data_IF_505759428056
#
_entry.id   IF_505759428056
#
_cell.length_a   1.000
_cell.length_b   1.000
_cell.length_c   1.000
_cell.angle_alpha   90.00
_cell.angle_beta   90.00
_cell.angle_gamma   90.00
#
_symmetry.space_group_name_H-M   'P 1'
#
loop_
_entity.id
_entity.type
_entity.pdbx_description
1 polymer ?
#
# COMPACT_ATOMS: atom_id res chain seq x y z
N UNK A 1 -26.86 -3.81 -32.86
CA UNK A 1 -26.89 -2.65 -31.80
C UNK A 1 -27.75 -3.01 -30.79
N UNK A 2 -26.59 -3.41 -29.91
CA UNK A 2 -27.21 -4.16 -28.21
C UNK A 2 -28.24 -2.78 -27.69
N UNK A 3 -29.88 -2.85 -27.40
CA UNK A 3 -30.30 -1.91 -26.47
C UNK A 3 -29.28 -1.79 -25.35
N UNK A 4 -28.55 -1.03 -24.83
CA UNK A 4 -29.23 -0.77 -23.13
C UNK A 4 -29.99 -0.22 -22.94
N UNK A 5 -30.79 -0.69 -22.88
CA UNK A 5 -31.96 -0.63 -22.06
C UNK A 5 -31.88 -0.44 -20.62
N UNK A 6 -31.83 0.76 -19.87
CA UNK A 6 -31.80 0.78 -18.18
C UNK A 6 -30.46 0.56 -18.12
N UNK A 7 -29.18 1.21 -17.93
CA UNK A 7 -28.65 1.76 -17.22
C UNK A 7 -28.81 3.28 -16.50
N UNK A 8 -28.58 3.67 -14.97
CA UNK A 8 -28.73 4.30 -14.02
C UNK A 8 -27.67 5.25 -14.67
N UNK A 9 -28.12 6.65 -15.28
CA UNK A 9 -27.08 7.45 -15.25
C UNK A 9 -26.28 8.03 -14.49
N UNK A 10 -25.17 6.75 -14.43
CA UNK A 10 -24.22 7.27 -13.20
C UNK A 10 -23.41 8.44 -13.69
N UNK A 11 -23.45 9.67 -12.77
CA UNK A 11 -23.10 10.57 -12.75
C UNK A 11 -21.34 10.74 -12.75
N UNK A 12 -20.83 11.54 -13.71
CA UNK A 12 -19.23 11.41 -13.43
C UNK A 12 -18.82 11.71 -12.13
N UNK A 13 -17.77 11.09 -11.95
CA UNK A 13 -17.13 11.43 -10.50
C UNK A 13 -16.19 12.83 -10.14
N UNK A 14 -16.36 13.74 -9.39
CA UNK A 14 -15.70 14.45 -9.47
C UNK A 14 -14.45 14.26 -8.96
N UNK A 15 -14.10 13.19 -8.59
CA UNK A 15 -13.00 13.21 -7.68
C UNK A 15 -11.84 12.38 -8.52
N UNK A 16 -10.65 13.48 -8.82
CA UNK A 16 -9.52 12.93 -9.69
C UNK A 16 -8.61 11.97 -8.84
N UNK A 17 -8.97 10.68 -9.46
CA UNK A 17 -8.60 9.00 -9.12
C UNK A 17 -7.07 9.10 -9.89
N UNK A 18 -7.21 9.82 -10.90
CA UNK A 18 -5.80 9.68 -11.73
C UNK A 18 -4.72 10.28 -10.77
N UNK A 19 -4.76 11.24 -10.16
CA UNK A 19 -3.96 11.90 -9.79
C UNK A 19 -3.82 11.60 -8.16
N UNK A 20 -4.05 10.59 -7.64
CA UNK A 20 -3.71 10.06 -6.40
C UNK A 20 -2.99 9.73 -6.12
N UNK A 21 -2.38 9.59 -4.57
CA UNK A 21 -1.07 9.47 -4.83
C UNK A 21 -1.55 7.22 -3.97
N UNK A 22 -1.07 7.19 -5.04
CA UNK A 22 -1.00 5.34 -4.85
C UNK A 22 -0.28 4.32 -4.48
N UNK A 23 0.96 5.24 -3.73
CA UNK A 23 2.12 4.38 -3.18
C UNK A 23 1.64 3.98 -1.57
N UNK A 24 0.45 4.73 -0.87
CA UNK A 24 0.18 4.14 0.18
C UNK A 24 -0.79 2.66 0.06
N UNK A 25 -1.09 2.21 -1.63
CA UNK A 25 -1.73 1.50 -1.66
C UNK A 25 -0.71 -0.05 -1.86
N UNK A 26 0.20 0.84 -2.86
CA UNK A 26 1.02 -0.21 -3.79
C UNK A 26 2.66 -0.71 -2.72
N UNK A 27 2.78 -0.16 -1.75
CA UNK A 27 3.56 0.07 -0.29
C UNK A 27 3.25 -1.25 0.39
N UNK A 28 2.27 -0.87 0.79
CA UNK A 28 1.42 -1.97 1.82
C UNK A 28 0.46 -2.83 1.14
N UNK A 29 -0.15 -2.75 0.57
CA UNK A 29 -0.75 -4.24 -0.01
C UNK A 29 -0.41 -5.10 -0.94
N UNK A 30 0.86 -5.59 -0.52
CA UNK A 30 1.41 -6.82 -1.47
C UNK A 30 0.93 -8.38 -1.24
N UNK A 31 0.75 -9.07 -2.15
CA UNK A 31 0.40 -10.53 -1.48
C UNK A 31 1.34 -11.39 -0.96
N UNK A 32 1.23 -12.31 -0.64
CA UNK A 32 -0.27 -12.94 0.11
C UNK A 32 -1.50 -12.15 0.59
N UNK A 33 -0.93 -11.55 1.16
CA UNK A 33 -2.06 -10.54 2.55
C UNK A 33 -2.35 -9.15 1.90
N UNK A 34 -3.35 -9.24 1.67
CA UNK A 34 -3.55 -7.39 0.61
C UNK A 34 -4.51 -6.57 1.72
N UNK A 35 -4.34 -6.15 3.05
CA UNK A 35 -4.69 -5.09 3.33
C UNK A 35 -4.75 -4.26 3.11
N UNK A 36 -6.14 -3.05 2.27
CA UNK A 36 -6.55 -2.29 1.79
C UNK A 36 -7.00 -0.96 2.21
N UNK A 37 -7.55 -1.28 3.34
CA UNK A 37 -8.36 -0.04 3.66
C UNK A 37 -8.17 1.61 3.60
N UNK A 38 -7.00 1.63 4.00
CA UNK A 38 -6.18 2.91 4.20
C UNK A 38 -6.17 3.87 2.74
N UNK A 39 -6.25 3.41 1.68
CA UNK A 39 -6.27 4.20 0.48
C UNK A 39 -7.71 4.81 0.18
N UNK A 40 -8.84 3.76 0.33
CA UNK A 40 -9.87 4.15 -0.09
C UNK A 40 -10.83 5.20 1.22
N UNK A 41 -10.74 5.33 2.38
CA UNK A 41 -10.97 5.69 3.35
C UNK A 41 -11.76 7.30 3.52
N UNK A 42 -10.54 7.95 2.81
CA UNK A 42 -10.34 9.56 2.72
C UNK A 42 -11.49 9.99 2.02
N UNK A 43 -12.25 8.47 1.25
CA UNK A 43 -13.17 8.93 -0.44
C UNK A 43 -14.43 8.66 -0.08
N UNK A 44 -14.62 8.11 1.23
CA UNK A 44 -15.91 6.65 1.23
C UNK A 44 -16.96 6.96 0.99
N UNK A 45 -17.30 8.45 1.08
CA UNK A 45 -18.87 9.43 0.93
C UNK A 45 -19.09 9.59 -0.42
N UNK A 46 -17.59 9.30 -1.42
CA UNK A 46 -17.67 9.85 -2.95
C UNK A 46 -18.03 8.60 -3.12
N UNK A 47 -17.12 6.76 -3.12
CA UNK A 47 -17.35 5.50 -3.60
C UNK A 47 -18.82 4.89 -3.16
N UNK A 48 -19.26 5.67 -1.93
CA UNK A 48 -20.55 4.83 -1.48
C UNK A 48 -21.47 5.58 -1.85
N UNK A 49 -21.25 6.73 -2.50
CA UNK A 49 -22.48 7.28 -3.38
C UNK A 49 -23.07 6.28 -4.61
N UNK A 50 -23.80 5.73 -4.78
CA UNK A 50 -24.15 4.97 -5.76
C UNK A 50 -25.04 5.75 -7.17
N UNK A 51 -25.11 7.28 -6.93
CA UNK A 51 -25.77 7.91 -8.07
C UNK A 51 -24.34 8.00 -8.90
N UNK A 52 -22.79 8.14 -8.54
CA UNK A 52 -21.93 8.22 -9.19
C UNK A 52 -21.00 7.19 -9.95
N UNK A 53 -20.71 7.41 -10.66
CA UNK A 53 -18.99 5.97 -11.13
C UNK A 53 -18.20 6.21 -10.20
N UNK A 54 -17.74 6.62 -9.23
CA UNK A 54 -16.80 7.28 -8.25
C UNK A 54 -16.26 5.48 -7.74
N UNK A 55 -16.68 4.41 -7.62
CA UNK A 55 -16.33 3.11 -7.42
C UNK A 55 -15.72 2.64 -8.44
N UNK A 56 -16.03 2.69 -9.36
CA UNK A 56 -15.81 2.00 -10.59
C UNK A 56 -14.20 3.20 -11.21
N UNK A 57 -14.31 4.08 -11.31
CA UNK A 57 -12.94 5.25 -11.86
C UNK A 57 -12.13 5.01 -10.73
N UNK A 58 -12.02 4.73 -9.41
CA UNK A 58 -11.53 4.53 -8.66
C UNK A 58 -10.82 3.14 -8.26
N UNK A 59 -11.50 1.80 -8.65
CA UNK A 59 -11.32 0.49 -8.81
C UNK A 59 -10.08 0.82 -10.58
N UNK A 60 -10.68 0.85 -11.01
CA UNK A 60 -9.47 0.90 -12.45
C UNK A 60 -8.64 1.36 -12.30
N UNK A 61 -7.89 2.92 -11.80
CA UNK A 61 -7.02 3.23 -11.44
C UNK A 61 -5.86 2.89 -10.89
N UNK A 62 -6.80 2.32 -9.20
CA UNK A 62 -6.95 0.95 -8.84
C UNK A 62 -5.47 -0.10 -9.06
N UNK A 63 -6.24 -0.69 -9.70
CA UNK A 63 -6.06 -2.31 -10.85
C UNK A 63 -4.60 -1.60 -11.90
N UNK A 64 -5.20 -0.56 -12.31
CA UNK A 64 -3.83 -0.42 -13.42
C UNK A 64 -2.40 0.16 -12.66
N UNK A 65 -2.59 1.25 -11.34
CA UNK A 65 -1.32 1.76 -11.08
C UNK A 65 -0.74 0.37 -10.03
N UNK A 66 -1.52 -0.26 -9.05
CA UNK A 66 -1.04 -1.45 -8.54
C UNK A 66 -0.85 -2.85 -8.76
N UNK A 67 -0.90 -2.77 -10.47
CA UNK A 67 -1.38 -3.91 -11.29
C UNK A 67 -2.07 -5.39 -10.27
N UNK A 68 -3.05 -4.80 -10.13
CA UNK A 68 -3.99 -5.65 -8.78
C UNK A 68 -5.22 -6.80 -10.08
N UNK A 69 -4.68 -7.77 -10.20
CA UNK A 69 -5.85 -8.55 -10.75
C UNK A 69 -7.55 -8.25 -10.92
N UNK A 70 -8.38 -8.55 -11.53
CA UNK A 70 -9.65 -7.84 -11.24
C UNK A 70 -10.00 -8.72 -10.12
N UNK A 71 -11.02 -8.14 -9.22
CA UNK A 71 -11.83 -9.41 -8.22
C UNK A 71 -11.00 -9.57 -6.59
N UNK A 72 -9.77 -8.85 -7.32
CA UNK A 72 -9.13 -8.97 -5.66
C UNK A 72 -9.26 -8.30 -4.46
N UNK A 73 -9.69 -7.14 -4.27
CA UNK A 73 -10.32 -6.38 -3.67
C UNK A 73 -12.00 -7.01 -2.95
N UNK A 74 -12.98 -7.41 -3.55
CA UNK A 74 -14.08 -7.74 -3.72
C UNK A 74 -13.80 -9.59 -2.82
N UNK A 75 -12.87 -10.10 -3.06
CA UNK A 75 -12.52 -11.47 -2.56
C UNK A 75 -11.92 -11.37 -1.34
N UNK A 76 -10.47 -10.49 -0.82
CA UNK A 76 -9.43 -10.44 0.25
C UNK A 76 -10.62 -9.69 1.24
N UNK A 77 -11.26 -8.27 0.69
CA UNK A 77 -12.13 -6.94 1.73
C UNK A 77 -12.89 -7.14 2.00
N UNK A 78 -13.63 -8.32 3.37
CA UNK A 78 -14.63 -8.02 3.71
C UNK A 78 -14.33 -7.96 4.88
N UNK A 79 -15.34 -6.65 4.84
CA UNK A 79 -15.46 -6.02 5.97
C UNK A 79 -16.92 -6.88 6.88
N UNK A 80 -17.45 -6.20 7.51
CA UNK A 80 -18.46 -6.73 8.42
C UNK A 80 -20.15 -6.62 7.59
N UNK A 81 -21.27 -6.59 8.60
CA UNK A 81 -22.37 -6.56 7.65
C UNK A 81 -22.90 -5.11 7.04
N UNK A 82 -21.77 -4.11 7.96
CA UNK A 82 -22.20 -2.53 7.39
C UNK A 82 -20.44 -2.01 6.28
N UNK A 83 -20.27 -3.31 5.68
CA UNK A 83 -19.24 -2.98 4.98
C UNK A 83 -17.80 -2.60 5.64
N UNK A 84 -16.51 -2.04 4.88
CA UNK A 84 -15.24 -1.72 5.89
C UNK A 84 -15.84 -0.28 6.36
N UNK A 85 -14.99 -0.77 7.70
CA UNK A 85 -14.99 0.01 8.88
C UNK A 85 -13.94 1.06 8.89
N UNK A 86 -13.48 2.65 8.66
CA UNK A 86 -13.08 3.54 8.23
C UNK A 86 -12.51 4.67 9.13
N UNK A 87 -13.56 4.23 10.59
CA UNK A 87 -13.36 4.49 12.11
C UNK A 87 -11.82 4.90 12.42
N UNK A 88 -11.00 3.55 12.22
CA UNK A 88 -9.70 3.29 12.59
C UNK A 88 -8.76 3.88 11.82
N UNK A 89 -8.73 4.41 10.84
CA UNK A 89 -7.66 4.59 9.55
C UNK A 89 -7.04 5.77 9.93
N UNK A 90 -5.70 5.95 10.41
CA UNK A 90 -4.97 6.84 10.96
C UNK A 90 -4.83 7.60 8.98
N UNK A 91 -5.11 8.78 9.09
CA UNK A 91 -4.80 10.00 7.78
C UNK A 91 -3.36 9.36 7.31
N UNK A 92 -3.54 8.83 5.92
CA UNK A 92 -1.96 8.75 5.58
C UNK A 92 -0.91 9.98 5.49
N UNK A 93 -1.40 10.55 6.08
CA UNK A 93 -0.46 12.42 6.11
C UNK A 93 -0.87 12.37 7.81
N UNK A 94 -0.09 12.02 8.66
CA UNK A 94 0.70 12.71 9.69
C UNK A 94 1.61 11.77 10.34
N UNK A 95 2.72 12.65 9.56
CA UNK A 95 3.86 12.47 10.61
C UNK A 95 3.59 13.56 11.71
N UNK A 96 3.13 12.25 12.42
CA UNK A 96 3.00 13.02 13.90
C UNK A 96 4.74 12.78 14.49
N UNK A 97 5.21 13.99 14.41
CA UNK A 97 6.41 14.34 14.87
C UNK A 97 5.79 14.14 16.98
N UNK A 98 6.54 13.40 17.53
CA UNK A 98 6.17 13.61 18.77
C UNK A 98 6.13 12.06 19.74
N UNK A 99 6.90 11.23 19.17
CA UNK A 99 7.79 9.96 20.19
C UNK A 99 8.74 10.66 20.45
N UNK A 100 9.49 10.98 21.79
CA UNK A 100 10.36 11.08 22.12
C UNK A 100 10.56 9.10 22.55
N UNK A 101 11.61 8.81 21.18
CA UNK A 101 11.67 7.45 21.66
C UNK A 101 13.52 7.89 22.59
N UNK A 102 13.54 7.09 23.54
CA UNK A 102 14.45 6.73 23.73
C UNK A 102 15.14 5.65 22.92
N UNK A 103 16.16 5.81 21.96
CA UNK A 103 16.68 4.92 21.37
C UNK A 103 18.04 4.89 21.56
N UNK A 104 18.60 4.05 22.18
CA UNK A 104 19.75 3.51 22.53
C UNK A 104 20.70 3.94 21.37
N UNK A 105 21.53 4.56 21.22
CA UNK A 105 23.15 4.68 20.10
C UNK A 105 22.88 3.50 19.29
N UNK A 106 23.14 3.67 18.20
CA UNK A 106 23.37 2.46 17.00
C UNK A 106 24.79 2.07 17.27
N UNK A 107 24.96 1.13 17.60
CA UNK A 107 26.34 0.13 17.82
C UNK A 107 26.83 -0.28 16.86
N UNK A 108 27.57 1.13 16.28
CA UNK A 108 28.28 0.92 14.93
C UNK A 108 29.90 -0.29 14.80
N UNK A 109 29.81 -1.11 15.41
CA UNK A 109 30.70 -2.32 16.20
C UNK A 109 30.74 -3.62 15.61
N UNK A 110 30.51 -3.19 14.49
CA UNK A 110 30.39 -5.00 13.86
C UNK A 110 30.52 -4.69 12.17
N UNK A 111 31.66 -4.27 11.42
CA UNK A 111 32.25 -4.80 10.33
C UNK A 111 33.19 -5.05 10.62
N UNK A 112 34.62 -4.65 11.12
CA UNK A 112 35.60 -4.78 11.36
C UNK A 112 36.28 -6.14 11.96
N UNK A 113 35.73 -7.02 12.43
CA UNK A 113 35.88 -8.55 12.63
C UNK A 113 35.96 -9.38 11.29
N UNK A 114 35.51 -9.46 10.29
CA UNK A 114 35.67 -10.09 8.72
C UNK A 114 37.03 -9.76 8.11
N UNK A 115 37.50 -8.20 8.15
CA UNK A 115 38.49 -8.20 7.42
C UNK A 115 39.62 -8.97 7.91
N UNK A 116 40.13 -9.25 8.88
CA UNK A 116 41.22 -9.22 9.99
C UNK A 116 41.44 -11.60 9.86
N UNK A 117 40.20 -11.89 9.35
CA UNK A 117 40.42 -13.16 9.23
C UNK A 117 40.52 -13.61 7.69
N UNK A 118 39.86 -12.64 6.82
CA UNK A 118 40.58 -12.84 5.49
C UNK A 118 42.17 -12.76 4.88
N UNK A 119 42.48 -11.79 6.03
CA UNK A 119 43.69 -11.32 5.37
C UNK A 119 44.90 -12.49 6.62
N UNK A 120 44.64 -12.83 7.22
CA UNK A 120 44.83 -14.32 8.25
C UNK A 120 45.08 -15.50 7.29
N UNK A 121 44.00 -15.38 6.76
CA UNK A 121 44.05 -16.89 5.91
C UNK A 121 45.59 -16.71 4.54
N UNK A 122 45.09 -15.58 4.09
CA UNK A 122 46.18 -15.18 2.78
C UNK A 122 47.67 -15.04 3.06
N UNK A 123 47.74 -14.64 4.23
CA UNK A 123 49.34 -14.96 4.76
C UNK A 123 50.04 -16.04 5.36
N UNK A 124 48.69 -17.13 5.86
CA UNK A 124 49.23 -18.36 6.04
C UNK A 124 49.56 -19.29 4.72
N UNK A 125 49.10 -19.21 4.10
CA UNK A 125 49.04 -19.43 2.56
C UNK A 125 49.99 -19.35 1.80
N UNK A 126 50.55 -17.80 1.96
CA UNK A 126 51.91 -17.73 1.17
C UNK A 126 52.97 -18.10 2.05
N UNK A 127 53.48 -18.41 3.13
CA UNK A 127 54.22 -19.11 4.31
C UNK A 127 54.16 -20.75 3.94
N UNK A 128 53.32 -21.78 3.27
CA UNK A 128 53.17 -22.81 3.18
C UNK A 128 53.64 -23.43 1.95
N UNK A 129 54.19 -22.71 1.20
CA UNK A 129 54.08 -22.51 -0.64
C UNK A 129 55.56 -21.87 -0.86
#
# INVERSE_FOLDING_TARGET
MVEVINEKLCAACKVDFENQNYTVLTSQCKGPQYPPKQFACPFADDINDLSTNCADVMFSYINIYGKYPPGLFANQCKGDELGLDCSNVKPANQSSTSHTINLPPPHFISLISISFFFIFLFTSFSTLY
#
